data_IF_479736903026
#
_entry.id   IF_479736903026
#
_cell.length_a   1.000
_cell.length_b   1.000
_cell.length_c   1.000
_cell.angle_alpha   90.00
_cell.angle_beta   90.00
_cell.angle_gamma   90.00
#
_symmetry.space_group_name_H-M   'P 1'
#
loop_
_entity.id
_entity.type
_entity.pdbx_description
1 polymer ?
#
# COMPACT_ATOMS: atom_id res chain seq x y z
N UNK A 1 -19.04 -11.72 -28.45
CA UNK A 1 -19.03 -10.60 -29.27
C UNK A 1 -19.54 -9.24 -28.78
N UNK A 2 -18.75 -8.26 -28.57
CA UNK A 2 -19.29 -7.05 -27.83
C UNK A 2 -20.15 -7.15 -26.85
N UNK A 3 -19.78 -6.75 -25.31
CA UNK A 3 -20.21 -5.71 -24.70
C UNK A 3 -19.05 -5.59 -23.47
N UNK A 4 -18.21 -5.48 -23.37
CA UNK A 4 -17.52 -5.03 -21.88
C UNK A 4 -16.66 -3.80 -22.80
N UNK A 5 -17.47 -2.38 -23.03
CA UNK A 5 -17.08 -1.18 -22.98
C UNK A 5 -17.83 0.05 -22.74
N UNK A 6 -18.25 0.01 -21.57
CA UNK A 6 -18.81 1.21 -20.64
C UNK A 6 -18.95 0.72 -19.75
N UNK A 7 -17.88 1.52 -18.98
CA UNK A 7 -18.26 1.39 -17.39
C UNK A 7 -16.66 2.52 -16.64
N UNK A 8 -16.08 2.45 -17.32
CA UNK A 8 -15.25 4.30 -16.86
C UNK A 8 -14.91 5.64 -17.68
N UNK A 9 -16.07 5.87 -17.49
CA UNK A 9 -16.80 7.34 -17.58
C UNK A 9 -17.69 7.95 -16.92
N UNK A 10 -17.55 7.89 -15.66
CA UNK A 10 -18.17 9.21 -14.86
C UNK A 10 -17.42 9.51 -13.82
N UNK A 11 -16.15 10.01 -13.57
CA UNK A 11 -15.39 10.25 -12.32
C UNK A 11 -14.51 11.63 -13.04
N UNK A 12 -15.33 12.35 -14.09
CA UNK A 12 -15.39 13.54 -14.74
C UNK A 12 -16.53 13.97 -13.74
N UNK A 13 -16.87 14.81 -12.86
CA UNK A 13 -17.35 15.78 -12.21
C UNK A 13 -16.67 17.06 -12.51
N UNK A 14 -17.04 17.68 -12.43
CA UNK A 14 -16.73 19.63 -12.56
C UNK A 14 -17.01 19.83 -11.70
N UNK A 15 -15.54 19.87 -11.13
CA UNK A 15 -15.81 20.72 -9.69
C UNK A 15 -16.25 22.67 -10.11
N UNK A 16 -17.47 22.36 -10.25
CA UNK A 16 -17.80 23.81 -10.22
C UNK A 16 -17.03 24.40 -8.96
N UNK A 17 -15.84 25.25 -10.12
CA UNK A 17 -15.47 26.43 -9.29
C UNK A 17 -16.35 27.44 -9.13
N UNK A 18 -16.82 27.31 -7.51
CA UNK A 18 -17.55 28.60 -6.95
C UNK A 18 -16.50 29.75 -6.95
N UNK A 19 -16.77 30.99 -7.76
CA UNK A 19 -15.49 31.97 -7.02
C UNK A 19 -16.38 32.42 -6.23
N UNK A 20 -15.48 32.60 -5.06
CA UNK A 20 -15.76 32.94 -3.91
C UNK A 20 -15.46 34.55 -3.91
N UNK A 21 -16.47 35.45 -3.54
CA UNK A 21 -16.05 36.77 -3.60
C UNK A 21 -14.50 37.14 -2.77
N UNK A 22 -13.85 38.07 -3.77
CA UNK A 22 -12.87 38.87 -3.22
C UNK A 22 -13.07 39.84 -2.22
N UNK A 23 -13.04 39.39 -0.82
CA UNK A 23 -13.13 40.19 0.28
C UNK A 23 -11.79 40.43 1.11
N UNK A 24 -11.22 40.86 0.19
CA UNK A 24 -9.51 41.31 0.76
C UNK A 24 -9.60 40.37 2.49
N UNK A 25 -8.98 39.33 2.29
CA UNK A 25 -8.38 38.59 3.46
C UNK A 25 -7.64 39.24 4.46
N UNK A 26 -7.82 39.64 5.49
CA UNK A 26 -6.76 40.53 6.53
C UNK A 26 -5.77 39.63 6.37
N UNK A 27 -4.40 40.52 6.20
CA UNK A 27 -2.77 40.11 5.98
C UNK A 27 -2.14 39.14 6.96
N UNK A 28 -2.47 38.04 6.89
CA UNK A 28 -1.90 37.52 8.60
C UNK A 28 -0.15 37.46 8.34
N UNK A 29 0.28 38.27 9.32
CA UNK A 29 1.26 38.81 9.72
C UNK A 29 2.01 37.70 10.46
N UNK A 30 3.27 37.09 9.78
CA UNK A 30 4.05 35.88 10.10
C UNK A 30 5.12 36.37 10.02
N UNK A 31 6.62 35.21 10.72
CA UNK A 31 7.57 35.26 10.85
C UNK A 31 8.26 34.15 10.57
N UNK A 32 9.08 34.11 9.47
CA UNK A 32 9.82 32.71 8.84
C UNK A 32 10.88 32.04 9.64
N UNK A 33 10.60 30.92 10.28
CA UNK A 33 11.81 30.10 11.20
C UNK A 33 12.66 29.53 10.69
N UNK A 34 12.21 28.32 9.49
CA UNK A 34 12.80 28.15 8.53
C UNK A 34 11.88 27.61 7.63
N UNK A 35 12.85 27.28 6.16
CA UNK A 35 12.37 26.93 4.67
C UNK A 35 13.42 26.11 4.08
N UNK A 36 13.60 24.94 5.13
CA UNK A 36 14.98 24.19 4.18
C UNK A 36 14.47 22.54 4.39
N UNK A 37 13.98 22.46 2.74
CA UNK A 37 13.14 21.12 2.37
C UNK A 37 14.67 19.85 1.86
N UNK A 38 15.92 20.61 2.06
CA UNK A 38 16.76 19.61 2.32
C UNK A 38 17.24 18.84 3.91
N UNK A 39 16.58 19.51 4.76
CA UNK A 39 16.79 19.02 5.80
C UNK A 39 15.73 18.13 6.17
N UNK A 40 15.72 16.75 6.02
CA UNK A 40 15.42 15.69 6.36
C UNK A 40 16.01 14.20 6.87
N UNK A 41 14.98 14.13 7.95
CA UNK A 41 15.76 12.66 8.34
C UNK A 41 16.08 11.64 7.50
N UNK A 42 17.38 11.27 7.89
CA UNK A 42 18.33 9.80 6.87
C UNK A 42 17.29 8.90 7.29
N UNK A 43 16.56 8.14 8.08
CA UNK A 43 16.12 7.11 8.52
C UNK A 43 15.04 7.26 9.17
N UNK A 44 14.09 6.40 9.11
CA UNK A 44 13.32 6.43 9.03
C UNK A 44 12.00 4.83 9.48
N UNK A 45 11.67 4.10 11.14
CA UNK A 45 11.90 3.19 10.97
C UNK A 45 10.34 3.16 11.74
N UNK A 46 8.98 2.86 10.98
CA UNK A 46 7.81 3.11 11.34
C UNK A 46 7.10 1.70 11.39
N UNK A 47 5.88 1.42 12.51
CA UNK A 47 5.13 0.13 12.75
C UNK A 47 3.59 0.42 11.73
N UNK A 48 3.22 0.14 11.45
CA UNK A 48 2.02 -0.03 10.74
C UNK A 48 1.30 -1.02 11.68
N UNK A 49 0.48 -0.50 12.73
CA UNK A 49 -0.71 -0.96 13.18
C UNK A 49 -1.53 -1.24 12.24
N UNK A 50 -1.94 -0.87 11.09
CA UNK A 50 -3.10 -1.36 10.35
C UNK A 50 -2.85 -1.31 8.51
N UNK A 51 -2.93 -2.36 8.40
CA UNK A 51 -3.11 -2.12 6.46
C UNK A 51 -4.23 -3.04 6.28
N UNK A 52 -4.85 -2.45 5.09
CA UNK A 52 -6.00 -3.42 4.22
C UNK A 52 -5.87 -3.57 3.21
N UNK A 53 -6.51 -4.88 2.34
CA UNK A 53 -5.68 -5.11 1.36
C UNK A 53 -7.60 -6.10 0.55
N UNK A 54 -7.04 -6.10 -0.79
CA UNK A 54 -8.07 -6.12 -1.55
C UNK A 54 -7.21 -7.06 -2.42
N UNK A 55 -6.76 -8.19 -2.55
CA UNK A 55 -6.66 -8.92 -3.69
C UNK A 55 -7.55 -10.24 -4.24
N UNK A 56 -7.62 -9.98 -5.99
CA UNK A 56 -8.30 -10.54 -6.32
C UNK A 56 -9.71 -11.24 -5.89
N UNK A 57 -10.14 -12.45 -5.51
CA UNK A 57 -10.81 -13.05 -4.57
C UNK A 57 -11.03 -12.86 -2.44
N UNK A 58 -9.43 -12.43 -2.17
CA UNK A 58 -8.93 -12.23 -1.22
C UNK A 58 -9.19 -10.80 -0.55
N UNK A 59 -9.68 -10.55 0.71
CA UNK A 59 -9.96 -9.64 1.67
C UNK A 59 -8.51 -9.60 2.46
N UNK A 60 -7.86 -9.26 3.23
CA UNK A 60 -7.10 -9.08 4.61
C UNK A 60 -6.38 -7.80 4.97
N UNK A 61 -6.46 -7.82 6.30
CA UNK A 61 -6.16 -6.73 7.11
C UNK A 61 -4.78 -7.55 8.17
N UNK A 62 -3.91 -6.52 8.33
CA UNK A 62 -2.93 -6.91 9.47
C UNK A 62 -2.02 -5.75 9.85
N UNK A 63 -0.69 -6.12 10.17
CA UNK A 63 0.11 -5.05 10.83
C UNK A 63 1.44 -5.40 10.04
N UNK A 64 2.65 -4.26 10.10
CA UNK A 64 3.59 -4.47 9.13
C UNK A 64 4.76 -3.71 10.06
N UNK A 65 5.68 -3.80 9.21
CA UNK A 65 6.80 -2.63 9.84
C UNK A 65 7.28 -1.96 8.68
N UNK A 66 7.65 -0.88 8.38
CA UNK A 66 8.55 -0.12 7.15
C UNK A 66 9.86 0.53 7.70
N UNK A 67 10.61 0.43 6.86
CA UNK A 67 12.14 1.26 6.70
C UNK A 67 12.13 2.14 5.81
N UNK A 68 12.57 3.32 5.98
CA UNK A 68 13.58 4.23 4.82
C UNK A 68 14.47 4.53 5.21
N UNK A 69 15.63 5.11 4.33
CA UNK A 69 16.72 5.24 4.24
C UNK A 69 17.56 6.55 3.17
N UNK A 70 16.95 7.52 3.33
CA UNK A 70 18.19 8.35 2.80
C UNK A 70 19.47 8.63 2.72
N UNK A 71 20.14 8.11 1.38
CA UNK A 71 21.58 8.25 1.68
C UNK A 71 22.16 9.16 0.48
N UNK A 72 22.67 10.39 0.76
CA UNK A 72 23.58 11.29 0.34
C UNK A 72 22.37 12.24 -1.18
N UNK A 73 21.75 12.45 -0.53
CA UNK A 73 20.46 13.27 -1.65
C UNK A 73 20.29 12.54 -2.81
N UNK A 74 21.00 11.18 -2.91
CA UNK A 74 21.26 10.60 -4.34
C UNK A 74 20.26 9.52 -4.38
N UNK A 75 19.99 8.72 -3.20
CA UNK A 75 19.57 7.44 -3.17
C UNK A 75 18.67 7.33 -1.94
N UNK A 76 17.41 6.61 -1.78
CA UNK A 76 16.70 6.35 -0.96
C UNK A 76 16.30 4.83 -0.67
N UNK A 77 16.57 3.66 -0.04
CA UNK A 77 16.07 2.65 0.27
C UNK A 77 14.87 2.52 0.96
N UNK A 78 13.73 1.58 0.53
CA UNK A 78 12.35 1.39 1.32
C UNK A 78 12.58 -0.78 1.47
N UNK A 79 12.05 -0.69 2.54
CA UNK A 79 11.93 -2.03 3.33
C UNK A 79 10.80 -1.98 3.86
N UNK A 80 9.63 -3.19 3.39
CA UNK A 80 8.57 -3.05 4.21
C UNK A 80 8.44 -4.51 4.24
N UNK A 81 7.53 -4.99 5.69
CA UNK A 81 7.07 -6.09 5.74
C UNK A 81 5.74 -6.11 6.27
N UNK A 82 4.97 -6.73 5.59
CA UNK A 82 3.32 -6.88 6.11
C UNK A 82 2.58 -8.33 6.39
N UNK A 83 2.00 -8.49 7.48
CA UNK A 83 1.44 -9.60 7.70
C UNK A 83 -0.49 -9.54 8.79
N UNK A 84 -1.02 -10.84 8.30
CA UNK A 84 -2.29 -10.73 8.78
C UNK A 84 -2.23 -11.41 9.85
N UNK A 85 -3.14 -10.41 11.07
CA UNK A 85 -3.60 -10.44 12.26
C UNK A 85 -3.97 -11.72 12.68
N UNK A 86 -4.75 -12.35 11.92
CA UNK A 86 -5.19 -13.40 12.10
C UNK A 86 -6.03 -14.03 11.34
N UNK A 87 -6.00 -15.86 11.17
CA UNK A 87 -6.55 -15.95 9.88
C UNK A 87 -7.73 -16.24 9.96
N UNK A 88 -8.72 -15.95 11.59
CA UNK A 88 -9.91 -16.18 11.48
C UNK A 88 -10.98 -15.14 11.44
N UNK A 89 -10.15 -13.92 10.59
CA UNK A 89 -11.43 -12.77 10.51
C UNK A 89 -10.55 -11.76 8.91
N UNK A 90 -9.03 -11.84 9.01
CA UNK A 90 -8.38 -10.90 8.45
C UNK A 90 -7.85 -11.58 6.82
N UNK A 91 -8.12 -12.86 7.02
CA UNK A 91 -7.66 -13.53 5.55
C UNK A 91 -8.56 -14.58 5.03
N UNK A 92 -9.24 -14.02 4.37
CA UNK A 92 -10.91 -15.07 4.05
C UNK A 92 -10.64 -15.83 3.55
N UNK A 93 -9.94 -16.55 2.27
CA UNK A 93 -9.46 -17.33 1.41
C UNK A 93 -8.68 -18.04 2.94
N UNK A 94 -7.85 -17.48 2.81
CA UNK A 94 -7.11 -18.84 3.83
C UNK A 94 -8.31 -19.07 5.33
N UNK A 95 -9.27 -18.49 5.71
CA UNK A 95 -10.00 -18.85 6.58
C UNK A 95 -10.99 -19.90 5.91
N UNK A 96 -11.23 -19.63 5.09
CA UNK A 96 -12.10 -20.64 3.80
C UNK A 96 -11.67 -21.97 3.63
N UNK A 97 -10.61 -21.73 3.10
CA UNK A 97 -9.46 -23.20 3.58
C UNK A 97 -9.62 -24.13 4.72
N UNK A 98 -9.51 -23.30 5.91
CA UNK A 98 -9.44 -24.15 6.60
C UNK A 98 -10.81 -24.25 7.04
N UNK A 99 -12.34 -23.76 7.22
CA UNK A 99 -13.38 -24.23 7.17
C UNK A 99 -13.71 -25.42 6.08
N UNK A 100 -13.21 -25.59 4.68
CA UNK A 100 -13.65 -26.32 4.16
C UNK A 100 -12.14 -27.71 4.21
N UNK A 101 -11.35 -27.37 5.09
CA UNK A 101 -10.55 -28.37 5.88
C UNK A 101 -11.36 -30.12 6.48
N UNK A 102 -11.69 -30.95 5.52
CA UNK A 102 -12.57 -31.88 6.26
C UNK A 102 -11.26 -33.06 6.23
N UNK A 103 -11.56 -34.87 6.32
CA UNK A 103 -10.85 -35.95 6.24
C UNK A 103 -10.22 -36.04 4.79
N UNK A 104 -10.72 -35.65 3.71
CA UNK A 104 -10.81 -35.93 2.71
C UNK A 104 -9.70 -34.75 2.11
N UNK A 105 -9.75 -33.79 2.01
CA UNK A 105 -8.87 -32.47 2.00
C UNK A 105 -7.97 -32.26 2.68
N UNK A 106 -6.53 -31.89 2.57
CA UNK A 106 -6.24 -31.57 3.60
C UNK A 106 -5.41 -30.57 3.65
N UNK A 107 -5.91 -29.49 3.69
CA UNK A 107 -5.65 -28.09 3.32
C UNK A 107 -4.74 -27.48 4.39
N UNK A 108 -3.59 -26.86 4.20
CA UNK A 108 -2.37 -26.22 4.99
C UNK A 108 -2.39 -24.66 4.52
N UNK A 109 -3.45 -24.01 4.65
CA UNK A 109 -3.46 -22.52 4.04
C UNK A 109 -2.42 -21.62 4.68
N UNK A 110 -1.63 -21.08 4.08
CA UNK A 110 -0.08 -20.23 4.43
C UNK A 110 -1.05 -18.83 4.96
N UNK A 111 -0.72 -18.11 5.87
CA UNK A 111 -1.00 -16.81 6.68
C UNK A 111 -0.23 -16.28 5.01
N UNK A 112 -1.05 -14.95 5.04
CA UNK A 112 -0.42 -13.62 3.74
C UNK A 112 0.54 -13.26 4.53
N UNK A 113 2.10 -13.60 3.98
CA UNK A 113 2.95 -12.30 4.45
C UNK A 113 3.31 -11.60 2.71
N UNK A 114 3.97 -10.36 3.26
CA UNK A 114 4.53 -9.60 2.36
C UNK A 114 6.02 -8.87 2.57
N UNK A 115 6.88 -8.84 1.73
CA UNK A 115 8.08 -8.62 1.94
C UNK A 115 8.63 -8.03 0.67
N UNK A 116 8.74 -6.27 0.95
CA UNK A 116 9.46 -5.75 0.08
C UNK A 116 11.20 -4.94 0.12
N UNK A 117 12.13 -4.70 -0.73
CA UNK A 117 13.38 -4.11 -0.57
C UNK A 117 13.44 -3.28 -1.91
N UNK A 118 13.31 -2.48 -1.86
CA UNK A 118 13.80 -1.40 -2.85
C UNK A 118 14.35 -0.20 -2.38
N UNK A 119 15.04 0.28 -3.91
CA UNK A 119 15.59 1.67 -4.13
C UNK A 119 15.06 2.61 -4.88
N UNK A 120 15.60 3.93 -5.14
CA UNK A 120 15.43 5.24 -5.94
C UNK A 120 16.70 5.61 -6.16
N UNK A 121 17.24 5.74 -7.33
CA UNK A 121 17.91 6.81 -7.60
C UNK A 121 17.16 7.72 -7.81
N UNK A 122 18.15 9.17 -7.38
CA UNK A 122 17.39 10.67 -8.03
C UNK A 122 18.14 11.07 -9.42
N UNK A 123 17.33 11.12 -10.24
CA UNK A 123 17.64 11.46 -11.32
C UNK A 123 17.58 13.24 -11.46
N UNK A 124 16.84 13.81 -11.03
CA UNK A 124 16.96 15.14 -10.94
C UNK A 124 16.23 15.50 -9.29
N UNK A 125 16.83 16.23 -8.54
CA UNK A 125 16.67 16.86 -7.42
C UNK A 125 16.54 18.38 -7.53
N UNK A 126 15.81 19.33 -7.52
CA UNK A 126 15.93 20.64 -6.84
C UNK A 126 14.50 21.23 -6.15
N UNK A 127 15.01 22.31 -5.95
CA UNK A 127 13.99 23.00 -5.41
C UNK A 127 13.07 23.97 -5.93
N UNK A 128 12.17 24.61 -6.16
CA UNK A 128 11.10 25.56 -6.42
C UNK A 128 10.44 26.02 -5.61
N UNK A 129 9.90 27.38 -6.20
CA UNK A 129 8.86 28.01 -5.15
C UNK A 129 7.36 27.61 -5.25
N UNK A 130 6.69 27.52 -4.35
CA UNK A 130 5.58 27.13 -3.61
C UNK A 130 4.69 27.58 -3.15
N UNK A 131 3.69 27.18 -2.34
CA UNK A 131 2.94 27.69 -1.13
C UNK A 131 2.35 26.24 -0.56
N UNK A 132 2.32 26.43 0.82
CA UNK A 132 1.68 25.69 1.52
C UNK A 132 0.59 26.47 2.44
N UNK A 133 -0.60 25.83 2.68
CA UNK A 133 -1.75 26.43 3.77
C UNK A 133 -1.86 25.68 4.82
N UNK A 134 -1.70 26.64 5.47
CA UNK A 134 -1.07 26.56 7.09
C UNK A 134 -2.95 26.63 8.04
N UNK A 135 -2.98 25.94 8.85
CA UNK A 135 -4.62 26.08 9.79
C UNK A 135 -3.84 27.10 10.93
N UNK A 136 -4.30 27.92 11.09
CA UNK A 136 -3.83 28.50 12.23
C UNK A 136 -4.87 28.62 13.60
N UNK A 137 -4.41 27.93 14.58
CA UNK A 137 -4.51 27.96 16.37
C UNK A 137 -4.70 29.09 16.70
N UNK A 138 -5.94 29.64 17.46
CA UNK A 138 -5.46 30.86 18.53
C UNK A 138 -4.39 30.48 19.40
N UNK A 139 -3.59 30.84 19.85
CA UNK A 139 -2.89 30.54 21.28
C UNK A 139 -4.00 30.78 22.42
N UNK A 140 -4.07 29.27 23.36
CA UNK A 140 -4.39 29.24 24.41
C UNK A 140 -4.35 29.72 25.60
N UNK A 141 -4.46 30.69 26.58
CA UNK A 141 -3.90 30.33 28.00
C UNK A 141 -4.47 29.39 28.54
N UNK A 142 -5.25 28.40 28.59
CA UNK A 142 -5.40 27.08 28.94
C UNK A 142 -5.31 25.65 28.08
N UNK A 143 -4.09 25.81 27.17
CA UNK A 143 -3.94 24.78 26.08
C UNK A 143 -5.30 23.89 25.29
N UNK A 144 -6.12 24.71 25.12
CA UNK A 144 -7.58 24.02 24.45
C UNK A 144 -7.70 24.09 23.04
N UNK A 145 -6.73 23.82 22.28
CA UNK A 145 -6.47 23.52 20.98
C UNK A 145 -7.76 23.97 19.83
N UNK A 146 -9.11 23.11 20.26
CA UNK A 146 -10.03 23.65 19.96
C UNK A 146 -11.29 24.69 19.78
N UNK A 147 -10.29 25.25 20.75
CA UNK A 147 -11.37 26.68 20.67
C UNK A 147 -12.14 27.47 19.36
N UNK A 148 -11.05 27.60 18.67
CA UNK A 148 -12.04 27.71 17.43
C UNK A 148 -13.24 27.15 16.21
N UNK A 149 -14.07 28.44 16.79
CA UNK A 149 -15.19 27.55 15.82
C UNK A 149 -14.85 27.27 14.14
N UNK A 150 -14.65 28.30 13.66
CA UNK A 150 -14.04 28.30 12.50
C UNK A 150 -12.45 28.28 12.51
N UNK A 151 -11.69 27.18 11.68
CA UNK A 151 -10.55 27.41 11.17
C UNK A 151 -9.99 28.33 10.08
N UNK A 152 -8.92 29.14 10.69
CA UNK A 152 -8.33 30.14 9.97
C UNK A 152 -7.75 29.44 8.98
N UNK A 153 -7.05 30.40 7.55
CA UNK A 153 -6.04 29.29 6.94
C UNK A 153 -5.10 30.64 6.97
N UNK A 154 -4.04 30.62 6.64
CA UNK A 154 -2.74 31.18 5.97
C UNK A 154 -2.37 30.35 5.23
N UNK A 155 -2.09 31.07 3.60
CA UNK A 155 -1.28 30.50 2.75
C UNK A 155 0.36 31.32 2.89
N UNK A 156 1.22 30.11 3.11
CA UNK A 156 2.70 30.52 3.00
C UNK A 156 3.09 30.38 1.86
N UNK A 157 4.23 31.12 1.42
CA UNK A 157 4.78 31.20 0.15
C UNK A 157 6.39 29.91 1.33
N UNK A 158 6.68 28.93 0.06
CA UNK A 158 7.64 28.07 0.77
C UNK A 158 8.63 27.71 -0.90
N UNK A 159 9.61 26.98 -0.18
CA UNK A 159 10.60 26.25 -1.22
C UNK A 159 9.83 24.73 -1.18
N UNK A 160 9.97 24.39 -2.25
CA UNK A 160 9.28 22.66 -2.42
C UNK A 160 10.05 21.86 -3.32
N UNK A 161 11.07 20.91 -2.62
CA UNK A 161 12.21 20.04 -3.14
C UNK A 161 11.20 19.06 -4.34
N UNK A 162 11.76 18.85 -5.62
CA UNK A 162 11.04 18.13 -6.30
C UNK A 162 12.08 16.62 -6.35
N UNK A 163 11.84 16.06 -6.71
CA UNK A 163 12.79 14.55 -6.98
C UNK A 163 12.40 13.21 -7.95
N UNK A 164 12.83 13.34 -8.87
CA UNK A 164 12.41 12.70 -10.38
C UNK A 164 13.35 11.20 -9.77
N UNK A 165 12.68 10.01 -9.56
CA UNK A 165 13.59 8.96 -9.37
C UNK A 165 13.30 7.55 -10.22
N UNK A 166 14.61 6.37 -10.86
CA UNK A 166 14.18 5.61 -10.93
C UNK A 166 13.91 4.13 -9.96
N UNK A 167 13.14 3.79 -9.92
CA UNK A 167 12.91 2.41 -8.48
C UNK A 167 13.25 1.33 -9.41
N UNK A 168 13.97 0.86 -8.39
CA UNK A 168 14.43 -0.94 -8.36
C UNK A 168 14.27 -1.80 -6.89
N UNK A 169 13.44 -2.64 -7.17
CA UNK A 169 13.57 -3.69 -5.73
C UNK A 169 13.09 -4.99 -6.15
N UNK A 170 12.76 -5.58 -5.34
CA UNK A 170 12.10 -7.21 -5.10
C UNK A 170 11.33 -7.14 -3.96
N UNK A 171 10.06 -8.32 -4.90
CA UNK A 171 8.82 -8.66 -3.43
C UNK A 171 9.21 -10.06 -3.71
N UNK A 172 8.27 -10.27 -2.75
CA UNK A 172 8.14 -11.53 -1.71
C UNK A 172 7.10 -11.59 -1.71
N UNK A 173 5.64 -12.02 -1.66
CA UNK A 173 4.68 -12.44 -0.76
C UNK A 173 4.13 -14.04 -0.88
N UNK A 174 3.46 -14.39 -0.07
CA UNK A 174 2.80 -15.99 0.42
C UNK A 174 1.23 -15.38 0.26
N UNK A 175 0.14 -16.24 0.31
CA UNK A 175 -0.80 -16.29 0.48
C UNK A 175 -1.58 -17.81 0.22
N UNK A 176 -2.56 -17.62 0.54
CA UNK A 176 -3.89 -18.68 -0.06
C UNK A 176 -4.37 -18.10 -0.85
N UNK A 177 -5.14 -18.93 -2.27
CA UNK A 177 -5.92 -18.74 -2.65
C UNK A 177 -6.94 -19.49 -3.17
N UNK A 178 -7.99 -19.02 -3.85
CA UNK A 178 -9.21 -19.82 -3.96
C UNK A 178 -9.08 -20.37 -5.69
N UNK A 179 -8.90 -21.83 -5.95
CA UNK A 179 -8.99 -22.51 -7.39
C UNK A 179 -9.74 -22.35 -7.78
N UNK A 180 -11.44 -22.45 -7.32
CA UNK A 180 -12.81 -22.94 -8.09
C UNK A 180 -12.71 -21.35 -9.27
N UNK A 181 -12.41 -20.46 -8.62
CA UNK A 181 -12.58 -19.32 -9.57
C UNK A 181 -11.77 -19.54 -10.27
N UNK A 182 -10.42 -20.14 -10.01
CA UNK A 182 -9.72 -20.01 -11.39
C UNK A 182 -9.70 -20.73 -12.39
N UNK A 183 -10.46 -21.93 -12.28
CA UNK A 183 -10.88 -23.02 -12.44
C UNK A 183 -11.90 -23.03 -13.32
N UNK A 184 -12.96 -22.05 -13.10
CA UNK A 184 -13.99 -21.57 -13.88
C UNK A 184 -13.74 -20.78 -15.16
N UNK A 185 -13.16 -19.67 -14.69
CA UNK A 185 -12.41 -18.91 -15.26
C UNK A 185 -11.53 -19.42 -16.46
N UNK A 186 -10.66 -19.86 -16.36
CA UNK A 186 -10.04 -20.37 -17.58
C UNK A 186 -10.54 -21.72 -18.03
N UNK A 187 -11.80 -22.32 -17.84
CA UNK A 187 -12.55 -23.28 -18.77
C UNK A 187 -12.18 -24.47 -18.11
N UNK A 188 -11.25 -24.66 -16.74
CA UNK A 188 -10.96 -25.54 -16.32
C UNK A 188 -11.86 -26.46 -15.26
N UNK A 189 -12.02 -27.46 -14.94
CA UNK A 189 -12.47 -28.46 -13.94
C UNK A 189 -11.57 -28.91 -12.57
N UNK A 190 -12.24 -29.05 -11.86
CA UNK A 190 -11.21 -30.15 -10.96
C UNK A 190 -10.70 -31.68 -11.07
N UNK A 191 -11.10 -31.83 -12.17
CA UNK A 191 -10.55 -33.52 -12.99
C UNK A 191 -9.38 -32.84 -13.48
N UNK A 192 -9.17 -31.13 -14.28
CA UNK A 192 -7.81 -31.15 -14.67
C UNK A 192 -6.43 -30.68 -14.39
N UNK A 193 -6.93 -31.07 -12.64
CA UNK A 193 -5.75 -31.15 -11.35
C UNK A 193 -5.37 -32.78 -11.08
N UNK A 194 -4.01 -32.85 -11.53
CA UNK A 194 -3.83 -34.67 -12.01
C UNK A 194 -2.61 -34.77 -11.03
N UNK A 195 -3.19 -35.73 -10.26
CA UNK A 195 -2.00 -37.14 -9.93
C UNK A 195 -0.98 -37.35 -10.46
N UNK A 196 0.04 -37.80 -9.75
CA UNK A 196 1.59 -38.70 -10.51
C UNK A 196 0.80 -39.65 -11.44
N UNK A 197 -0.46 -40.18 -11.13
CA UNK A 197 -0.58 -41.54 -11.90
C UNK A 197 -1.69 -41.17 -13.04
N UNK A 198 -2.07 -39.34 -13.38
CA UNK A 198 -2.24 -39.00 -14.24
C UNK A 198 -4.13 -39.19 -14.35
N UNK A 199 -4.85 -39.27 -12.99
CA UNK A 199 -5.99 -39.33 -12.81
C UNK A 199 -6.17 -37.94 -12.46
N UNK A 200 -7.53 -37.44 -12.44
CA UNK A 200 -8.09 -35.81 -12.30
C UNK A 200 -8.27 -36.27 -10.71
N UNK A 201 -8.44 -35.17 -10.09
CA UNK A 201 -9.33 -34.79 -8.55
C UNK A 201 -10.77 -34.83 -8.82
N UNK A 202 -11.04 -36.26 -8.68
CA UNK A 202 -12.92 -36.12 -8.40
C UNK A 202 -13.26 -36.42 -6.86
N UNK A 203 -13.23 -35.01 -6.50
CA UNK A 203 -14.49 -35.68 -4.98
C UNK A 203 -15.47 -35.80 -4.64
N UNK A 204 -15.48 -37.27 -4.56
CA UNK A 204 -16.77 -38.04 -4.70
C UNK A 204 -17.41 -38.47 -3.25
N UNK A 205 -18.78 -38.42 -3.30
CA UNK A 205 -19.14 -38.96 -2.24
C UNK A 205 -19.40 -39.95 -1.39
N UNK A 206 -18.42 -40.42 -0.32
CA UNK A 206 -18.37 -41.82 -0.10
C UNK A 206 -19.60 -42.56 -0.07
N UNK A 207 -21.41 -42.04 0.02
CA UNK A 207 -22.61 -42.58 0.59
C UNK A 207 -23.16 -42.47 -0.83
N UNK A 208 -23.18 -41.71 -1.41
CA UNK A 208 -23.99 -41.61 -2.67
C UNK A 208 -22.87 -41.87 -4.26
N UNK A 209 -21.86 -42.26 -4.22
CA UNK A 209 -21.04 -41.77 -5.09
C UNK A 209 -21.18 -40.51 -6.02
N UNK A 210 -21.84 -39.78 -5.70
CA UNK A 210 -22.05 -39.00 -6.89
C UNK A 210 -20.54 -37.28 -6.32
N UNK A 211 -20.05 -37.05 -7.62
CA UNK A 211 -19.42 -35.80 -7.46
C UNK A 211 -19.96 -34.67 -6.78
N UNK A 212 -18.70 -34.22 -5.78
CA UNK A 212 -19.15 -33.50 -4.58
C UNK A 212 -18.30 -32.40 -4.87
N UNK A 213 -19.28 -30.78 -5.50
CA UNK A 213 -18.87 -29.40 -5.61
C UNK A 213 -18.15 -29.14 -4.11
N UNK A 214 -16.50 -29.35 -4.08
CA UNK A 214 -16.17 -28.83 -2.99
C UNK A 214 -15.02 -28.03 -3.10
N UNK A 215 -15.10 -26.63 -2.75
CA UNK A 215 -13.95 -25.43 -2.65
C UNK A 215 -12.75 -26.19 -2.36
N UNK A 216 -11.86 -25.62 -3.66
CA UNK A 216 -10.82 -26.30 -3.65
C UNK A 216 -9.24 -24.66 -3.26
N UNK A 217 -8.28 -25.12 -2.60
CA UNK A 217 -7.61 -24.39 -2.29
C UNK A 217 -6.09 -24.28 -2.83
N UNK A 218 -5.17 -23.34 -2.78
CA UNK A 218 -4.02 -23.91 -3.15
C UNK A 218 -2.89 -22.50 -2.77
N UNK A 219 -1.61 -22.74 -2.08
CA UNK A 219 -0.62 -21.34 -1.70
C UNK A 219 -0.24 -21.11 -2.77
N UNK A 220 -0.04 -19.30 -2.90
CA UNK A 220 0.54 -19.12 -3.93
C UNK A 220 2.14 -18.02 -3.42
N UNK A 221 2.94 -18.44 -3.89
CA UNK A 221 4.40 -17.86 -3.50
C UNK A 221 5.10 -17.31 -4.67
N UNK A 222 5.32 -16.03 -4.67
CA UNK A 222 6.40 -15.61 -5.81
C UNK A 222 7.02 -14.79 -5.59
N UNK A 223 8.17 -14.51 -6.26
CA UNK A 223 9.26 -13.60 -6.14
C UNK A 223 9.52 -12.65 -7.49
N UNK A 224 9.22 -11.58 -7.04
CA UNK A 224 8.69 -10.55 -8.11
C UNK A 224 10.24 -9.34 -8.35
N UNK A 225 10.68 -9.10 -9.19
CA UNK A 225 11.40 -7.60 -9.22
C UNK A 225 10.67 -6.58 -9.93
N UNK A 226 10.81 -5.74 -9.45
CA UNK A 226 10.36 -4.77 -10.21
C UNK A 226 11.19 -3.30 -10.47
N UNK A 227 10.99 -2.83 -11.57
CA UNK A 227 11.67 -1.33 -12.37
C UNK A 227 10.34 -0.35 -12.28
N UNK A 228 10.18 0.82 -11.90
CA UNK A 228 9.85 2.03 -12.01
C UNK A 228 10.35 3.44 -12.09
N UNK A 229 9.42 4.23 -11.91
CA UNK A 229 9.45 5.59 -11.69
C UNK A 229 8.75 6.41 -10.32
N UNK A 230 9.37 7.61 -9.97
CA UNK A 230 9.04 8.26 -8.83
C UNK A 230 9.17 9.64 -9.10
N UNK A 231 7.76 10.54 -8.71
CA UNK A 231 8.05 11.74 -8.19
C UNK A 231 7.92 12.16 -6.76
N UNK A 232 8.53 12.89 -6.13
CA UNK A 232 8.23 12.76 -4.57
C UNK A 232 8.55 14.91 -4.77
N UNK A 233 7.35 15.01 -3.79
CA UNK A 233 7.61 16.82 -3.07
C UNK A 233 7.92 16.67 -1.49
N UNK A 234 9.06 17.33 -1.29
CA UNK A 234 9.14 17.50 -0.26
C UNK A 234 9.42 18.91 0.48
N UNK A 235 8.35 19.15 1.39
CA UNK A 235 8.16 20.67 2.18
C UNK A 235 9.27 20.61 3.78
N UNK A 236 9.42 21.11 3.82
CA UNK A 236 9.95 21.33 5.47
C UNK A 236 10.20 23.11 5.82
N UNK A 237 9.13 23.29 6.24
CA UNK A 237 8.40 25.08 6.40
C UNK A 237 7.98 24.94 7.87
N UNK A 238 8.61 25.81 8.82
CA UNK A 238 7.69 26.30 9.62
C UNK A 238 7.44 28.09 9.89
N UNK A 239 6.71 28.54 10.13
CA UNK A 239 6.35 30.36 10.82
C UNK A 239 5.83 30.08 11.79
N UNK A 240 6.05 31.48 12.64
CA UNK A 240 5.76 31.88 13.51
C UNK A 240 4.36 32.53 13.22
N UNK A 241 3.42 32.98 13.83
CA UNK A 241 2.65 33.49 13.94
C UNK A 241 1.86 34.70 15.33
N UNK A 242 1.48 35.76 15.29
CA UNK A 242 1.52 36.73 16.41
C UNK A 242 0.51 36.34 17.08
N UNK A 243 -0.23 35.97 16.59
CA UNK A 243 -1.60 35.56 17.41
C UNK A 243 -1.80 34.15 17.23
N UNK A 244 -1.26 33.59 16.97
CA UNK A 244 -1.83 32.09 16.22
C UNK A 244 -0.26 30.69 16.91
N UNK A 245 -0.61 29.69 16.97
CA UNK A 245 0.23 28.62 16.87
C UNK A 245 1.08 28.44 15.81
N UNK A 246 2.62 28.07 16.07
CA UNK A 246 3.41 27.97 15.37
C UNK A 246 2.94 26.96 13.73
N UNK A 247 2.94 27.16 12.59
CA UNK A 247 2.85 26.43 11.54
C UNK A 247 3.68 25.53 11.07
N UNK A 248 3.64 24.39 10.94
CA UNK A 248 4.55 23.28 10.46
C UNK A 248 3.75 22.85 9.14
N UNK A 249 4.78 23.12 8.11
CA UNK A 249 4.46 21.49 7.22
C UNK A 249 5.63 20.95 6.52
N UNK A 250 5.87 19.82 7.17
CA UNK A 250 6.62 19.22 7.02
C UNK A 250 7.14 17.50 6.19
N UNK A 251 5.96 17.68 5.58
CA UNK A 251 5.07 16.62 4.72
C UNK A 251 6.23 16.35 3.55
N UNK A 252 6.33 15.30 3.55
CA UNK A 252 7.11 13.96 2.15
C UNK A 252 6.05 13.23 1.55
N UNK A 253 5.63 13.29 0.29
CA UNK A 253 5.12 12.97 -0.47
C UNK A 253 5.33 12.16 -1.93
N UNK A 254 5.55 10.96 -2.25
CA UNK A 254 5.74 10.44 -2.81
C UNK A 254 4.66 9.72 -3.73
N UNK A 255 4.71 10.06 -5.10
CA UNK A 255 4.01 9.17 -6.10
C UNK A 255 4.66 7.81 -6.88
N UNK A 256 4.45 7.27 -7.30
CA UNK A 256 5.45 5.90 -7.81
C UNK A 256 4.34 5.33 -8.99
N UNK A 257 5.32 4.49 -9.84
CA UNK A 257 4.44 3.56 -11.17
C UNK A 257 5.97 2.76 -11.02
N UNK A 258 5.12 1.50 -11.03
CA UNK A 258 6.22 0.06 -11.02
C UNK A 258 5.53 -0.86 -12.03
N UNK A 259 6.46 -1.30 -12.82
CA UNK A 259 6.09 -2.65 -13.42
C UNK A 259 7.13 -3.75 -13.30
N UNK A 260 6.37 -4.53 -12.97
CA UNK A 260 6.78 -6.23 -11.79
C UNK A 260 6.93 -7.34 -12.46
N UNK A 261 8.12 -7.69 -12.24
CA UNK A 261 8.08 -9.37 -13.48
C UNK A 261 8.68 -10.38 -12.24
N UNK A 262 7.79 -11.72 -12.10
CA UNK A 262 8.27 -12.54 -10.94
C UNK A 262 8.73 -13.83 -11.76
N UNK A 263 10.05 -13.69 -11.81
CA UNK A 263 11.01 -14.77 -12.16
C UNK A 263 10.50 -15.94 -11.64
N UNK A 264 10.23 -16.32 -10.15
CA UNK A 264 9.31 -17.50 -9.49
C UNK A 264 8.13 -17.47 -9.45
N UNK A 265 7.14 -17.99 -9.65
CA UNK A 265 5.70 -18.41 -9.31
C UNK A 265 5.70 -19.45 -9.55
N UNK A 266 4.62 -19.88 -7.99
CA UNK A 266 4.50 -21.16 -7.47
C UNK A 266 3.30 -21.41 -7.39
N UNK A 267 2.77 -22.22 -7.34
CA UNK A 267 1.14 -22.67 -6.65
C UNK A 267 1.73 -24.13 -6.27
N UNK A 268 1.23 -24.66 -4.78
CA UNK A 268 1.00 -25.74 -3.78
C UNK A 268 0.10 -26.86 -4.46
N UNK A 269 0.53 -28.19 -4.98
CA UNK A 269 -0.56 -29.33 -5.44
C UNK A 269 -1.62 -28.76 -4.12
N UNK A 270 -2.89 -29.32 -4.56
CA UNK A 270 -4.04 -29.51 -3.80
C UNK A 270 -3.95 -31.28 -3.45
N UNK A 271 -3.77 -31.57 -1.71
CA UNK A 271 -3.92 -33.11 -1.11
C UNK A 271 -4.93 -32.97 -1.39
N UNK A 272 -5.55 -34.26 -1.21
CA UNK A 272 -6.69 -35.29 -1.26
C UNK A 272 -6.39 -36.75 -1.52
N UNK A 273 -7.64 -37.14 -0.01
CA UNK A 273 -6.88 -38.30 0.11
C UNK A 273 -5.69 -39.11 0.40
N UNK A 274 -5.14 -38.11 1.13
CA UNK A 274 -3.33 -37.91 1.14
C UNK A 274 -2.95 -38.04 -0.25
N UNK A 275 -3.27 -38.27 -1.46
CA UNK A 275 -3.12 -37.88 -2.94
C UNK A 275 -2.57 -36.33 -3.11
N UNK A 276 -1.34 -35.70 -3.70
CA UNK A 276 -1.13 -34.57 -3.89
C UNK A 276 -1.39 -34.25 -5.68
N UNK A 277 -2.49 -33.53 -5.96
CA UNK A 277 -2.93 -33.03 -7.16
C UNK A 277 -2.27 -32.11 -7.51
N UNK A 278 -1.39 -31.88 -8.73
CA UNK A 278 -0.80 -30.51 -9.28
C UNK A 278 -1.90 -29.93 -10.05
N UNK A 279 -1.14 -28.30 -9.86
CA UNK A 279 -1.88 -27.52 -10.04
C UNK A 279 -1.34 -26.78 -11.71
N UNK A 280 -0.42 -27.59 -11.82
CA UNK A 280 0.10 -26.56 -13.13
C UNK A 280 -1.00 -26.69 -14.83
N UNK A 281 -2.16 -27.32 -14.49
CA UNK A 281 -2.89 -27.00 -15.97
C UNK A 281 -3.54 -25.46 -15.12
N UNK A 282 -3.38 -24.73 -14.29
CA UNK A 282 -3.98 -23.55 -13.87
C UNK A 282 -2.98 -22.50 -14.56
N UNK A 283 -2.96 -21.13 -15.40
CA UNK A 283 -2.49 -20.50 -15.88
C UNK A 283 -2.09 -19.22 -15.07
N UNK A 284 -0.79 -19.03 -14.65
CA UNK A 284 -0.40 -18.00 -14.46
C UNK A 284 0.27 -16.67 -15.01
N UNK A 285 0.06 -15.49 -14.50
CA UNK A 285 0.54 -14.27 -15.49
C UNK A 285 1.93 -13.96 -14.26
N UNK A 286 3.12 -14.01 -14.99
CA UNK A 286 4.24 -13.19 -14.29
C UNK A 286 4.19 -12.08 -14.77
N UNK A 287 3.36 -11.39 -15.58
CA UNK A 287 3.72 -9.55 -15.40
C UNK A 287 2.57 -9.00 -14.17
N UNK A 288 3.16 -7.66 -13.82
CA UNK A 288 2.12 -7.21 -13.24
C UNK A 288 2.70 -5.68 -13.19
N UNK A 289 1.90 -4.45 -13.23
CA UNK A 289 2.40 -3.31 -12.53
C UNK A 289 1.35 -2.45 -11.33
N UNK A 290 2.10 -1.73 -10.73
CA UNK A 290 1.12 -0.87 -9.67
C UNK A 290 1.85 0.53 -9.81
N UNK A 291 0.80 1.41 -9.04
CA UNK A 291 0.65 2.70 -9.06
C UNK A 291 0.26 2.65 -7.31
N UNK A 292 0.92 4.09 -6.90
CA UNK A 292 0.94 4.42 -5.60
C UNK A 292 1.23 5.53 -5.11
N UNK A 293 0.99 5.61 -3.89
CA UNK A 293 1.27 7.08 -3.46
C UNK A 293 1.56 6.78 -1.65
N UNK A 294 2.75 7.46 -1.07
CA UNK A 294 3.32 6.88 0.02
C UNK A 294 3.48 8.69 0.02
N UNK A 295 2.87 9.00 1.54
CA UNK A 295 3.36 9.87 2.48
C UNK A 295 3.40 9.84 3.66
N UNK A 296 4.57 10.64 4.49
CA UNK A 296 5.05 11.04 5.99
C UNK A 296 5.52 12.49 5.97
N UNK A 297 5.49 12.74 7.25
CA UNK A 297 6.34 13.85 8.06
C UNK A 297 7.49 13.45 8.42
N UNK A 298 8.61 14.89 8.38
CA UNK A 298 10.07 14.83 8.64
C UNK A 298 9.79 15.10 10.40
N UNK A 299 9.40 14.44 11.09
CA UNK A 299 9.08 14.94 12.59
C UNK A 299 9.03 12.77 13.07
N UNK A 300 9.47 13.05 14.27
CA UNK A 300 9.08 12.14 14.98
C UNK A 300 7.78 11.94 15.48
N UNK A 301 7.38 10.49 16.01
CA UNK A 301 6.11 10.44 16.62
C UNK A 301 4.74 10.87 15.70
N UNK A 302 5.01 11.45 14.19
CA UNK A 302 4.06 11.78 13.64
C UNK A 302 3.59 10.40 12.62
N UNK A 303 2.58 9.92 11.60
CA UNK A 303 1.72 9.23 11.02
C UNK A 303 2.44 9.66 10.20
N UNK A 304 2.29 8.20 9.02
CA UNK A 304 2.66 7.67 7.53
C UNK A 304 1.44 7.38 6.64
N UNK A 305 1.87 7.26 5.89
CA UNK A 305 0.12 7.05 4.83
C UNK A 305 0.83 6.38 3.77
N UNK A 306 -0.42 5.51 3.06
CA UNK A 306 0.33 4.98 1.81
C UNK A 306 -0.56 4.26 1.17
N UNK A 307 -1.11 3.95 0.13
CA UNK A 307 -2.25 2.99 -1.07
C UNK A 307 -0.89 2.73 -1.98
N UNK A 308 -1.60 2.03 -2.63
CA UNK A 308 -1.16 0.76 -4.06
C UNK A 308 -2.25 0.78 -4.54
N UNK A 309 -2.50 0.46 -5.78
CA UNK A 309 -3.10 -0.42 -6.62
C UNK A 309 -2.72 -0.49 -8.18
N UNK A 310 -3.13 -2.09 -8.32
CA UNK A 310 -2.12 -2.45 -9.78
C UNK A 310 -2.54 -3.88 -9.66
N UNK A 311 -1.54 -4.39 -10.65
CA UNK A 311 -2.03 -6.39 -11.44
C UNK A 311 -0.50 -6.83 -10.74
N UNK A 312 -0.67 -7.74 -9.26
CA UNK A 312 0.43 -8.26 -9.24
C UNK A 312 0.33 -9.63 -9.98
N UNK A 313 2.06 -10.41 -10.57
CA UNK A 313 1.92 -11.73 -10.58
C UNK A 313 1.50 -12.54 -10.07
N UNK A 314 0.23 -13.38 -10.25
CA UNK A 314 -0.46 -14.29 -10.21
C UNK A 314 -1.27 -15.38 -11.28
N UNK A 315 -2.13 -15.92 -10.19
CA UNK A 315 -3.12 -16.43 -11.49
C UNK A 315 -3.29 -15.70 -12.04
N UNK A 316 -3.51 -16.59 -13.60
CA UNK A 316 -4.25 -15.24 -14.75
C UNK A 316 -5.60 -14.95 -14.98
N UNK A 317 -5.70 -13.65 -14.73
CA UNK A 317 -7.13 -13.49 -14.24
C UNK A 317 -7.33 -12.67 -12.98
N UNK A 318 -6.32 -12.80 -11.73
CA UNK A 318 -6.84 -13.11 -10.68
C UNK A 318 -5.42 -11.84 -9.77
N UNK A 319 -4.95 -11.23 -10.79
CA UNK A 319 -3.66 -10.22 -10.21
C UNK A 319 -4.08 -8.82 -9.33
N UNK A 320 -5.35 -8.99 -9.78
CA UNK A 320 -5.63 -7.09 -9.02
C UNK A 320 -5.70 -6.87 -7.62
N UNK A 321 -5.31 -5.52 -7.49
CA UNK A 321 -4.98 -5.25 -5.71
C UNK A 321 -4.68 -4.11 -5.53
N UNK A 322 -5.23 -4.30 -4.26
CA UNK A 322 -5.40 -2.52 -3.86
C UNK A 322 -4.95 -2.49 -2.18
N UNK A 323 -4.67 -1.86 -2.10
CA UNK A 323 -3.64 -1.78 -1.01
C UNK A 323 -3.83 -0.27 -0.39
N UNK A 324 -4.50 -0.31 1.85
CA UNK A 324 -4.09 1.19 1.98
C UNK A 324 -3.16 0.56 3.77
N UNK A 325 -2.38 1.74 3.44
CA UNK A 325 -1.60 1.25 4.84
C UNK A 325 -1.61 2.50 5.86
N UNK A 326 -1.82 2.57 7.10
CA UNK A 326 -1.19 4.12 7.82
C UNK A 326 -0.04 3.13 8.82
N UNK A 327 0.90 3.92 9.15
CA UNK A 327 2.09 3.99 9.72
C UNK A 327 2.49 5.01 11.04
N UNK A 328 3.03 4.46 11.92
CA UNK A 328 3.62 5.35 12.70
C UNK A 328 5.21 5.20 12.85
N UNK A 329 5.55 6.22 12.83
CA UNK A 329 7.14 6.21 13.00
C UNK A 329 7.28 5.78 14.24
N UNK A 330 8.42 5.07 14.77
CA UNK A 330 8.94 4.78 16.27
C UNK A 330 10.17 5.15 16.26
N UNK A 331 10.79 5.36 15.53
CA UNK A 331 12.54 5.76 15.20
C UNK A 331 12.41 6.56 14.09
N UNK A 332 13.32 7.71 14.64
CA UNK A 332 13.90 8.58 13.34
C UNK A 332 15.08 9.31 13.98
N UNK A 333 16.01 9.66 12.68
CA UNK A 333 16.96 10.10 13.11
C UNK A 333 16.48 11.56 13.64
N UNK A 334 17.23 12.53 14.62
CA UNK A 334 16.76 13.68 15.45
C UNK A 334 17.83 14.85 14.33
N UNK A 335 16.69 15.14 13.54
CA UNK A 335 17.56 16.71 12.64
C UNK A 335 17.19 17.31 14.52
N UNK A 336 18.44 18.93 14.19
CA UNK A 336 18.23 19.41 15.24
C UNK A 336 17.28 20.63 14.89
N UNK A 337 15.68 20.21 15.14
CA UNK A 337 15.08 21.43 14.67
C UNK A 337 15.08 22.17 15.53
N UNK A 338 14.90 23.74 15.44
CA UNK A 338 14.95 24.72 16.46
C UNK A 338 13.48 25.19 16.85
N UNK A 339 12.82 24.18 16.73
CA UNK A 339 11.43 24.45 16.77
C UNK A 339 10.65 23.65 17.24
N UNK A 340 10.76 23.30 18.89
CA UNK A 340 9.75 22.42 19.51
C UNK A 340 8.52 22.44 19.14
N UNK A 341 7.81 21.50 17.71
CA UNK A 341 6.35 21.72 17.42
C UNK A 341 6.29 21.09 18.83
N UNK A 342 4.67 21.55 18.91
CA UNK A 342 3.67 21.15 19.87
C UNK A 342 3.51 20.81 20.96
N UNK A 343 3.58 21.25 21.88
CA UNK A 343 3.17 21.11 23.07
C UNK A 343 3.84 20.49 24.16
N UNK A 344 4.43 21.37 25.02
CA UNK A 344 4.44 21.88 26.57
C UNK A 344 3.83 22.12 27.44
#
# INVERSE_FOLDING_TARGET
MNRFLIFCLPLLLPFSIVAQDNKEKPAVTYEELYDEPYSVNKLFIGFQPLYGELFATNANAGFGVEASYYYKDKLDFKAHFRKTYSSNFFDFNRQAALDNSDLDFTNKPQIFNYFELGGTYHIKDFDGAGKTKMVLYKKSLRGNKWAANVPLRAEVPCKVRKIYGVRLGGIHWKSTVDLNRALKEQGLTNADLVNNNGEGLLPINPITGAVRNVGVFSNLSTTNIYIGGSAAWFRNVAVSFEKYEEGLDDGLLTLFFDVIFAPGLTLDPVTYLGQDYSTNAVKTSSFGFRAGIDGKFNRTMSWSYGGEVGIRPSIAGQGFYMMFKIAFPVFGTNLDYKVESFGK
#
